data_IF_357131137805
#
_entry.id   IF_357131137805
#
_cell.length_a   1.000
_cell.length_b   1.000
_cell.length_c   1.000
_cell.angle_alpha   90.00
_cell.angle_beta   90.00
_cell.angle_gamma   90.00
#
_symmetry.space_group_name_H-M   'P 1'
#
loop_
_entity.id
_entity.type
_entity.pdbx_description
1 polymer ?
#
# COMPACT_ATOMS: atom_id res chain seq x y z
N UNK A 1 -42.66 0.69 -28.65
CA UNK A 1 -43.58 1.80 -27.98
C UNK A 1 -43.63 2.01 -26.80
N UNK A 2 -42.64 3.22 -26.31
CA UNK A 2 -43.56 4.12 -25.66
C UNK A 2 -43.70 4.13 -23.90
N UNK A 3 -42.97 4.46 -23.05
CA UNK A 3 -42.74 6.24 -23.12
C UNK A 3 -41.77 6.09 -21.16
N UNK A 4 -40.91 6.97 -21.48
CA UNK A 4 -40.86 8.46 -21.07
C UNK A 4 -41.24 8.79 -19.68
N UNK A 5 -39.89 9.31 -19.33
CA UNK A 5 -40.47 10.92 -18.27
C UNK A 5 -40.43 10.33 -16.93
N UNK A 6 -39.90 10.88 -15.77
CA UNK A 6 -39.67 11.58 -14.86
C UNK A 6 -38.27 12.08 -14.24
N UNK A 7 -37.67 13.27 -14.31
CA UNK A 7 -37.60 14.39 -13.82
C UNK A 7 -38.03 14.76 -12.57
N UNK A 8 -36.95 15.16 -11.24
CA UNK A 8 -35.80 16.29 -11.77
C UNK A 8 -35.70 16.65 -10.28
N UNK A 9 -34.32 17.10 -10.28
CA UNK A 9 -33.50 18.00 -9.23
C UNK A 9 -33.93 18.14 -7.94
N UNK A 10 -32.99 17.69 -7.31
CA UNK A 10 -32.87 18.42 -5.84
C UNK A 10 -31.50 18.83 -5.65
N UNK A 11 -31.91 20.67 -5.55
CA UNK A 11 -30.51 21.30 -5.59
C UNK A 11 -30.10 21.23 -4.12
N UNK A 12 -29.31 21.59 -3.89
CA UNK A 12 -28.08 22.42 -2.88
C UNK A 12 -29.11 22.78 -1.86
N UNK A 13 -28.14 22.26 -0.72
CA UNK A 13 -28.24 23.62 0.44
C UNK A 13 -26.42 23.14 0.60
N UNK A 14 -25.94 24.67 0.15
CA UNK A 14 -24.58 24.70 0.54
C UNK A 14 -24.52 25.33 2.60
N UNK A 15 -24.12 25.03 3.63
CA UNK A 15 -23.64 25.65 4.97
C UNK A 15 -22.28 25.78 4.75
N UNK A 16 -21.58 26.99 4.00
CA UNK A 16 -20.36 27.64 4.40
C UNK A 16 -20.56 28.18 5.60
N UNK A 17 -19.82 28.64 6.32
CA UNK A 17 -19.71 29.77 7.54
C UNK A 17 -17.94 29.34 8.12
N UNK A 18 -17.07 30.35 7.16
CA UNK A 18 -15.64 30.96 7.84
C UNK A 18 -15.30 30.60 9.22
N UNK A 19 -14.25 30.52 9.06
CA UNK A 19 -12.37 30.97 9.36
C UNK A 19 -12.50 32.08 10.62
N UNK A 20 -11.72 31.80 11.44
CA UNK A 20 -10.06 32.25 12.16
C UNK A 20 -10.02 33.66 13.23
N UNK A 21 -9.63 33.89 13.74
CA UNK A 21 -8.21 33.21 14.13
C UNK A 21 -7.12 33.40 15.82
N UNK A 22 -6.25 32.94 15.53
CA UNK A 22 -5.13 33.50 17.06
C UNK A 22 -4.03 32.78 16.44
N UNK A 23 -2.84 33.86 15.82
CA UNK A 23 -1.81 34.28 16.23
C UNK A 23 -0.76 34.11 17.42
N UNK A 24 0.41 33.89 16.63
CA UNK A 24 1.57 34.10 17.15
C UNK A 24 2.13 33.19 18.33
N UNK A 25 3.33 32.86 18.59
CA UNK A 25 4.75 32.95 18.36
C UNK A 25 5.63 31.89 17.81
N UNK A 26 7.00 32.62 16.88
CA UNK A 26 7.90 31.53 16.72
C UNK A 26 8.94 31.75 18.23
N UNK A 27 9.65 30.70 18.95
CA UNK A 27 11.21 30.96 18.95
C UNK A 27 11.68 30.33 19.81
N UNK A 28 12.18 29.29 19.13
CA UNK A 28 13.42 28.27 19.92
C UNK A 28 14.46 28.06 21.24
N UNK A 29 14.51 26.69 21.30
CA UNK A 29 15.73 26.55 22.13
C UNK A 29 15.47 26.58 23.26
N UNK A 30 15.85 24.85 24.08
CA UNK A 30 17.11 24.85 24.91
C UNK A 30 16.80 23.18 25.02
N UNK A 31 17.76 22.26 24.70
CA UNK A 31 17.74 20.96 25.42
C UNK A 31 17.23 20.62 26.57
N UNK A 32 17.38 19.35 26.79
CA UNK A 32 17.24 17.70 27.75
C UNK A 32 16.42 17.24 27.38
N UNK A 33 16.96 15.90 27.33
CA UNK A 33 16.74 14.31 27.07
C UNK A 33 15.51 14.48 28.18
N UNK A 34 14.34 13.65 27.62
CA UNK A 34 13.74 12.35 28.11
C UNK A 34 13.39 11.55 27.59
N UNK A 35 14.37 10.39 27.02
CA UNK A 35 13.93 9.44 25.91
C UNK A 35 12.03 9.22 26.06
N UNK A 36 10.90 8.89 26.03
CA UNK A 36 9.27 8.20 25.70
C UNK A 36 10.19 6.81 25.74
N UNK A 37 10.88 5.69 26.54
CA UNK A 37 10.62 4.54 26.19
C UNK A 37 9.87 4.14 25.32
N UNK A 38 10.42 3.78 23.68
CA UNK A 38 9.65 2.92 22.62
C UNK A 38 9.68 1.49 23.30
N UNK A 39 8.31 1.39 23.35
CA UNK A 39 7.42 0.12 24.31
C UNK A 39 7.51 -0.68 22.52
N UNK A 40 8.74 -1.50 22.76
CA UNK A 40 9.38 -2.88 21.58
C UNK A 40 7.68 -3.65 21.19
N UNK A 41 7.70 -3.85 20.15
CA UNK A 41 6.43 -4.98 19.72
C UNK A 41 5.17 -4.39 18.44
N UNK A 42 5.64 -3.38 17.71
CA UNK A 42 4.15 -3.81 16.42
C UNK A 42 4.97 -3.33 15.36
N UNK A 43 4.93 -4.87 14.97
CA UNK A 43 6.05 -5.78 13.82
C UNK A 43 5.87 -4.65 13.01
N UNK A 44 6.64 -5.13 11.59
CA UNK A 44 7.18 -4.64 10.50
C UNK A 44 6.70 -5.29 9.15
N UNK A 45 5.57 -6.13 10.22
CA UNK A 45 4.56 -6.61 9.14
C UNK A 45 3.57 -5.81 7.95
N UNK A 46 3.68 -5.64 6.58
CA UNK A 46 2.74 -5.17 5.72
C UNK A 46 1.84 -5.70 5.14
N UNK A 47 2.13 -7.03 5.10
CA UNK A 47 1.33 -8.34 4.15
C UNK A 47 0.73 -9.52 4.91
N UNK A 48 -0.14 -9.58 4.77
CA UNK A 48 -0.31 -11.58 5.20
C UNK A 48 -0.34 -12.26 4.30
N UNK A 49 -0.03 -14.07 4.44
CA UNK A 49 -0.32 -14.62 3.24
C UNK A 49 -1.59 -15.88 4.16
N UNK A 50 -2.34 -15.50 3.52
CA UNK A 50 -4.03 -16.74 3.91
C UNK A 50 -3.23 -18.01 3.56
N UNK A 51 -2.97 -18.86 4.62
CA UNK A 51 -2.96 -20.36 4.76
C UNK A 51 -4.11 -21.12 4.22
N UNK A 52 -5.10 -20.84 3.64
CA UNK A 52 -5.61 -21.59 3.04
C UNK A 52 -5.78 -21.93 1.30
N UNK A 53 -5.26 -20.60 0.58
CA UNK A 53 -4.92 -20.68 -0.58
C UNK A 53 -4.10 -19.37 -0.95
N UNK A 54 -2.74 -19.42 -0.16
CA UNK A 54 -1.71 -19.02 -0.50
C UNK A 54 -1.67 -17.38 -0.68
N UNK A 55 -2.54 -16.72 -1.23
CA UNK A 55 -3.19 -15.38 -1.32
C UNK A 55 -2.33 -14.11 -0.28
N UNK A 56 -1.61 -13.68 -0.70
CA UNK A 56 -1.18 -12.31 -0.12
C UNK A 56 -1.80 -11.32 -0.10
N UNK A 57 -1.95 -10.95 1.18
CA UNK A 57 -2.98 -9.54 1.31
C UNK A 57 -1.49 -8.33 2.09
N UNK A 58 -1.93 -7.20 1.31
CA UNK A 58 -1.59 -5.98 2.59
C UNK A 58 -2.56 -5.57 3.77
N UNK A 59 -1.50 -5.42 4.47
CA UNK A 59 -2.06 -4.78 5.85
C UNK A 59 -1.98 -3.61 5.64
N UNK A 60 -3.13 -2.69 5.04
CA UNK A 60 -3.72 -1.46 5.04
C UNK A 60 -3.78 -1.38 6.58
N UNK A 61 -3.07 -0.97 7.71
CA UNK A 61 -3.35 -0.20 9.00
C UNK A 61 -3.34 1.27 8.23
N UNK A 62 -4.71 1.61 8.87
CA UNK A 62 -4.83 3.42 8.65
C UNK A 62 -3.76 3.73 9.88
N UNK A 63 -3.05 4.57 9.17
CA UNK A 63 -2.08 5.59 9.41
C UNK A 63 -0.39 4.83 9.65
N UNK A 64 -0.56 3.76 9.07
CA UNK A 64 0.89 2.92 8.86
C UNK A 64 1.21 3.51 7.30
N UNK A 65 2.31 3.92 7.06
CA UNK A 65 3.25 4.40 6.05
C UNK A 65 3.49 2.62 5.80
N UNK A 66 3.27 1.99 4.19
CA UNK A 66 3.79 0.66 3.87
C UNK A 66 4.40 0.96 2.74
N UNK A 67 5.49 0.27 2.27
CA UNK A 67 6.46 0.78 0.99
C UNK A 67 6.81 -1.14 1.11
N UNK A 68 6.35 -1.70 -0.13
CA UNK A 68 6.30 -3.01 -0.22
C UNK A 68 7.10 -3.46 -2.02
N UNK A 69 8.28 -3.16 -2.01
CA UNK A 69 8.56 -3.64 -3.41
C UNK A 69 8.51 -5.52 -3.42
N UNK A 70 8.77 -5.74 -4.89
CA UNK A 70 8.58 -7.17 -5.66
C UNK A 70 10.18 -6.54 -5.99
N UNK A 71 10.74 -7.99 -6.35
CA UNK A 71 12.18 -7.97 -7.43
C UNK A 71 12.31 -8.86 -7.79
N UNK A 72 13.18 -8.40 -9.07
CA UNK A 72 13.09 -9.77 -10.39
C UNK A 72 13.66 -10.88 -9.60
N UNK A 73 14.95 -10.62 -8.92
CA UNK A 73 15.57 -11.69 -7.76
C UNK A 73 15.93 -11.42 -6.18
N UNK A 74 15.64 -12.55 -5.45
CA UNK A 74 15.88 -12.32 -3.95
C UNK A 74 16.92 -11.28 -3.47
N UNK A 75 16.92 -10.20 -4.24
CA UNK A 75 18.06 -8.81 -3.48
C UNK A 75 17.47 -7.59 -4.33
N UNK A 76 17.14 -6.93 -2.97
CA UNK A 76 16.86 -5.21 -3.08
C UNK A 76 17.49 -4.42 -3.70
N UNK A 77 18.85 -4.82 -4.72
CA UNK A 77 19.43 -4.61 -5.48
C UNK A 77 19.02 -4.26 -6.94
N UNK A 78 18.06 -5.56 -6.99
CA UNK A 78 17.56 -6.11 -8.37
C UNK A 78 16.62 -5.32 -9.08
N UNK A 79 16.20 -5.09 -10.00
CA UNK A 79 14.91 -4.41 -10.81
C UNK A 79 13.97 -4.58 -9.97
N UNK A 80 13.07 -3.15 -9.56
CA UNK A 80 11.90 -3.57 -8.79
C UNK A 80 11.04 -3.55 -10.17
N UNK A 81 10.13 -4.71 -10.42
CA UNK A 81 8.84 -5.46 -10.54
C UNK A 81 7.45 -4.76 -10.41
N UNK A 82 7.38 -4.78 -8.59
CA UNK A 82 5.81 -4.16 -8.86
C UNK A 82 6.59 -3.18 -6.83
N UNK A 83 5.49 -2.14 -7.32
CA UNK A 83 5.47 -1.48 -5.85
C UNK A 83 3.91 -1.41 -5.41
N UNK A 84 3.73 -1.33 -3.35
CA UNK A 84 2.73 -1.41 -3.22
C UNK A 84 3.28 -0.17 -2.23
N UNK A 85 2.35 0.99 -2.33
CA UNK A 85 2.89 2.10 -1.70
C UNK A 85 1.80 3.18 -0.89
N UNK A 86 1.94 3.52 -0.20
CA UNK A 86 0.98 4.61 0.82
C UNK A 86 1.61 5.96 0.49
N UNK A 87 2.60 6.27 -0.29
CA UNK A 87 3.22 7.29 -0.65
C UNK A 87 3.18 7.55 -2.26
N UNK A 88 2.26 9.01 -2.70
CA UNK A 88 2.10 8.97 -4.09
C UNK A 88 3.55 9.03 -5.02
N UNK A 89 4.77 9.97 -4.13
CA UNK A 89 5.70 9.68 -5.07
C UNK A 89 6.08 7.72 -5.41
N UNK A 90 5.93 7.09 -4.92
CA UNK A 90 6.06 5.88 -5.78
C UNK A 90 5.09 5.02 -6.44
N UNK A 91 3.64 5.59 -6.77
CA UNK A 91 2.42 5.22 -7.13
C UNK A 91 2.60 5.97 -8.61
N UNK A 92 2.25 7.22 -8.63
CA UNK A 92 1.74 8.08 -9.70
C UNK A 92 2.39 8.26 -10.61
N UNK A 93 2.31 7.62 -12.06
CA UNK A 93 3.38 7.51 -13.27
C UNK A 93 3.86 6.78 -12.90
N UNK A 94 4.17 5.45 -11.95
CA UNK A 94 5.18 4.33 -12.49
C UNK A 94 6.27 4.63 -12.12
N UNK A 95 6.74 5.49 -11.03
CA UNK A 95 8.48 6.04 -11.35
C UNK A 95 9.34 5.32 -11.26
N UNK A 96 9.17 4.19 -10.73
CA UNK A 96 10.23 3.17 -10.84
C UNK A 96 9.92 2.28 -11.54
N UNK A 97 9.27 2.24 -12.78
CA UNK A 97 9.13 1.46 -14.06
C UNK A 97 9.33 0.43 -13.78
N UNK A 98 8.24 -0.11 -12.69
CA UNK A 98 7.92 -1.43 -12.36
C UNK A 98 7.07 -2.35 -13.52
N UNK A 99 7.22 -3.29 -13.58
CA UNK A 99 6.88 -4.07 -15.02
C UNK A 99 5.15 -4.58 -14.60
N UNK A 100 4.74 -5.02 -13.28
CA UNK A 100 3.84 -5.22 -13.09
C UNK A 100 3.15 -4.18 -12.44
N UNK A 101 3.73 -2.62 -12.35
CA UNK A 101 2.86 -1.73 -12.21
C UNK A 101 3.27 -0.85 -10.83
N UNK A 102 2.69 0.04 -10.25
CA UNK A 102 2.50 0.63 -9.26
C UNK A 102 1.21 1.25 -8.39
N UNK A 103 0.99 1.08 -6.82
CA UNK A 103 -0.17 0.54 -6.89
C UNK A 103 0.02 1.53 -5.37
N UNK A 104 -1.71 1.50 -4.65
CA UNK A 104 -1.76 2.56 -3.39
C UNK A 104 -1.83 1.02 -2.29
N UNK A 105 -2.76 0.12 -3.10
CA UNK A 105 -2.91 -0.82 -2.33
C UNK A 105 -3.67 -2.20 -3.37
N UNK A 106 -3.94 -3.08 -2.77
CA UNK A 106 -4.43 -4.85 -3.78
C UNK A 106 -6.09 -4.02 -3.71
N UNK A 107 -6.58 -3.17 -3.36
CA UNK A 107 -8.15 -3.09 -4.13
C UNK A 107 -7.97 -2.53 -5.34
N UNK A 108 -6.71 -2.05 -5.85
CA UNK A 108 -6.34 -1.21 -7.20
C UNK A 108 -6.02 -2.58 -7.86
N UNK A 109 -5.42 -3.63 -7.23
CA UNK A 109 -5.43 -4.83 -8.37
C UNK A 109 -6.21 -5.30 -9.39
N UNK A 110 -6.63 -4.50 -10.46
CA UNK A 110 -7.72 -4.99 -11.05
C UNK A 110 -7.33 -6.71 -11.84
N UNK A 111 -8.29 -7.31 -11.23
CA UNK A 111 -8.25 -9.31 -12.15
C UNK A 111 -6.72 -9.70 -11.41
N UNK A 112 -5.88 -8.86 -10.59
CA UNK A 112 -4.52 -9.47 -10.30
C UNK A 112 -4.36 -10.14 -8.98
N UNK A 113 -3.69 -11.20 -9.08
CA UNK A 113 -3.66 -11.27 -7.65
C UNK A 113 -2.21 -11.84 -7.44
N UNK A 114 -1.54 -12.04 -6.10
CA UNK A 114 -0.46 -12.51 -5.52
C UNK A 114 -0.33 -13.71 -4.82
N UNK A 115 0.29 -14.94 -4.83
CA UNK A 115 0.29 -16.36 -4.25
C UNK A 115 1.47 -16.33 -3.78
N UNK A 116 1.83 -16.60 -2.38
CA UNK A 116 3.12 -17.32 -2.15
C UNK A 116 3.53 -18.67 -2.22
N UNK A 117 5.00 -18.69 -2.67
CA UNK A 117 5.09 -20.06 -3.15
C UNK A 117 6.38 -20.63 -2.27
N UNK A 118 6.94 -20.01 -1.54
CA UNK A 118 8.45 -20.28 -1.08
C UNK A 118 9.24 -19.67 -0.66
N UNK A 119 9.79 -19.41 0.67
CA UNK A 119 10.42 -18.41 1.29
C UNK A 119 12.52 -18.74 0.64
N UNK A 120 13.47 -17.92 0.15
CA UNK A 120 14.48 -18.65 0.34
C UNK A 120 15.30 -16.96 0.44
N UNK A 121 16.23 -17.33 1.36
CA UNK A 121 17.81 -16.12 1.47
C UNK A 121 17.53 -15.04 2.07
N UNK A 122 15.68 -14.99 2.77
CA UNK A 122 15.03 -13.99 3.44
C UNK A 122 14.04 -13.12 2.32
N UNK A 123 13.76 -13.69 1.14
CA UNK A 123 12.30 -13.69 0.43
C UNK A 123 11.82 -14.31 0.29
N UNK A 124 10.79 -13.92 0.10
CA UNK A 124 9.43 -14.51 -0.13
C UNK A 124 8.97 -14.57 -1.95
N UNK A 125 9.45 -15.90 -2.38
CA UNK A 125 8.79 -16.13 -3.73
C UNK A 125 7.29 -15.92 -3.54
N UNK A 126 7.12 -15.09 -4.78
CA UNK A 126 5.77 -14.68 -4.94
C UNK A 126 5.22 -14.33 -6.38
N UNK A 127 4.44 -15.64 -7.37
CA UNK A 127 3.76 -15.48 -8.31
C UNK A 127 2.41 -14.47 -8.50
N UNK A 128 2.75 -13.87 -9.20
CA UNK A 128 1.74 -12.58 -10.15
C UNK A 128 0.63 -13.47 -11.16
N UNK A 129 -0.40 -13.69 -10.88
CA UNK A 129 -1.24 -13.69 -11.49
C UNK A 129 -2.60 -12.95 -11.81
N UNK A 130 -2.54 -13.28 -13.26
CA UNK A 130 -3.49 -11.91 -13.84
C UNK A 130 -4.30 -12.76 -14.77
N UNK A 131 -5.89 -12.41 -14.29
CA UNK A 131 -7.46 -13.07 -14.72
C UNK A 131 -7.28 -14.70 -14.93
N UNK A 132 -6.38 -15.59 -14.02
CA UNK A 132 -6.29 -16.49 -13.89
C UNK A 132 -5.08 -17.08 -14.11
N UNK A 133 -4.30 -16.52 -15.01
CA UNK A 133 -2.90 -16.85 -15.47
C UNK A 133 -1.96 -16.28 -14.76
N UNK A 134 -0.32 -17.14 -14.90
CA UNK A 134 0.11 -16.85 -14.19
C UNK A 134 0.92 -15.98 -15.15
N UNK A 135 2.12 -14.50 -14.77
CA UNK A 135 2.36 -13.70 -15.49
C UNK A 135 3.81 -13.77 -15.10
N UNK A 136 4.17 -14.15 -13.90
CA UNK A 136 5.41 -14.27 -13.52
C UNK A 136 6.00 -14.83 -12.09
N UNK A 137 6.80 -14.34 -12.13
CA UNK A 137 7.73 -14.46 -10.33
C UNK A 137 8.37 -13.21 -9.46
N UNK A 138 8.08 -12.68 -8.84
CA UNK A 138 9.30 -11.69 -8.13
C UNK A 138 8.88 -12.13 -6.55
N UNK A 139 10.05 -11.18 -6.22
CA UNK A 139 10.88 -11.41 -4.90
C UNK A 139 10.42 -10.41 -3.90
N UNK A 140 9.99 -10.85 -2.58
CA UNK A 140 9.38 -9.91 -2.00
C UNK A 140 10.21 -10.02 -0.46
N UNK A 141 10.31 -9.15 0.02
CA UNK A 141 11.57 -9.22 1.92
C UNK A 141 10.44 -10.31 2.87
N UNK A 142 10.90 -11.05 3.09
CA UNK A 142 10.44 -12.13 4.12
C UNK A 142 9.55 -11.47 5.58
N UNK A 143 10.41 -10.85 6.07
CA UNK A 143 9.91 -9.64 7.21
C UNK A 143 8.84 -9.16 7.04
N UNK A 144 8.68 -8.36 6.25
CA UNK A 144 7.22 -7.77 5.45
C UNK A 144 5.76 -8.79 5.56
N UNK A 145 6.34 -9.76 5.46
CA UNK A 145 4.96 -11.25 5.19
C UNK A 145 4.90 -11.85 5.99
N UNK A 146 3.80 -11.98 6.82
CA UNK A 146 3.28 -12.79 7.82
C UNK A 146 2.31 -14.28 7.54
N UNK A 147 2.62 -15.10 7.85
CA UNK A 147 1.72 -16.03 7.75
C UNK A 147 0.92 -16.45 8.66
N UNK A 148 -0.70 -16.12 8.45
CA UNK A 148 -1.73 -16.32 9.49
C UNK A 148 -3.32 -17.27 9.07
#
# INVERSE_FOLDING_TARGET
MKALFYSLIFCMICTACSQTPSTTSEETSSSTEMSPTLTTDTAETQAVIEKMDSTVWLMSKIGNDHRIFGYQSPDSTSKKMIVFSAYTEDVEGNPHHCAYGSYYDMSDLKNMKLKWIDDQGGYSQVAIYRDGTEQGVIYIQSHLLKQE
#
